data_IF_670813051927
#
_entry.id   IF_670813051927
#
_cell.length_a   1.000
_cell.length_b   1.000
_cell.length_c   1.000
_cell.angle_alpha   90.00
_cell.angle_beta   90.00
_cell.angle_gamma   90.00
#
_symmetry.space_group_name_H-M   'P 1'
#
loop_
_entity.id
_entity.type
_entity.pdbx_description
1 polymer ?
#
# COMPACT_ATOMS: atom_id res chain seq x y z
N UNK A 1 21.94 -19.58 -5.47
CA UNK A 1 21.51 -20.86 -5.73
C UNK A 1 20.61 -20.91 -7.00
N UNK A 2 19.74 -19.88 -7.22
CA UNK A 2 18.97 -19.85 -8.86
C UNK A 2 20.04 -19.57 -10.00
N UNK A 3 21.19 -18.79 -9.76
CA UNK A 3 21.84 -18.40 -10.35
C UNK A 3 22.71 -19.56 -10.93
N UNK A 4 22.40 -20.76 -9.73
CA UNK A 4 23.66 -21.93 -9.62
C UNK A 4 22.52 -22.74 -10.89
N UNK A 5 21.99 -22.96 -10.90
CA UNK A 5 20.48 -23.81 -11.77
C UNK A 5 19.78 -24.28 -10.56
N UNK A 6 19.78 -24.60 -9.57
CA UNK A 6 19.04 -24.72 -8.41
C UNK A 6 17.83 -24.36 -8.71
N UNK A 7 16.60 -25.20 -8.86
CA UNK A 7 15.06 -24.58 -9.42
C UNK A 7 14.36 -24.63 -8.70
N UNK A 8 13.92 -23.55 -7.58
CA UNK A 8 13.20 -23.35 -6.61
C UNK A 8 11.89 -24.13 -6.91
N UNK A 9 10.61 -24.88 -5.77
CA UNK A 9 9.43 -24.97 -5.92
C UNK A 9 8.82 -23.36 -5.64
N UNK A 10 8.18 -22.85 -6.35
CA UNK A 10 7.21 -21.78 -5.96
C UNK A 10 6.12 -22.10 -6.05
N UNK A 11 5.35 -21.81 -4.83
CA UNK A 11 3.65 -21.54 -4.44
C UNK A 11 3.15 -20.64 -5.47
N UNK A 12 2.00 -21.02 -6.13
CA UNK A 12 1.37 -20.40 -7.09
C UNK A 12 0.22 -19.73 -6.55
N UNK A 13 -0.53 -20.35 -5.92
CA UNK A 13 -1.60 -19.60 -5.21
C UNK A 13 -2.18 -18.54 -4.07
N UNK A 14 -2.61 -17.19 -4.20
CA UNK A 14 -2.13 -16.15 -2.93
C UNK A 14 -3.72 -15.71 -2.73
N UNK A 15 -3.70 -16.14 -0.70
CA UNK A 15 -4.66 -15.85 -0.04
C UNK A 15 -5.06 -14.37 0.16
N UNK A 16 -4.03 -13.72 0.23
CA UNK A 16 -3.73 -12.43 0.83
C UNK A 16 -4.81 -10.83 -0.03
N UNK A 17 -4.46 -10.58 -1.04
CA UNK A 17 -5.18 -9.18 -1.83
C UNK A 17 -5.88 -9.58 -2.75
N UNK A 18 -6.93 -8.44 -2.47
CA UNK A 18 -7.74 -8.65 -3.76
C UNK A 18 -7.56 -8.98 -4.87
N UNK A 19 -7.92 -9.50 -5.95
CA UNK A 19 -7.52 -9.95 -7.27
C UNK A 19 -6.80 -8.48 -8.27
N UNK A 20 -7.61 -7.42 -7.98
CA UNK A 20 -6.99 -6.41 -9.01
C UNK A 20 -5.56 -6.02 -8.11
N UNK A 21 -5.20 -6.05 -6.55
CA UNK A 21 -3.92 -5.67 -6.16
C UNK A 21 -2.98 -6.81 -6.73
N UNK A 22 -3.15 -7.93 -6.80
CA UNK A 22 -2.45 -8.73 -7.16
C UNK A 22 -1.50 -8.89 -8.77
N UNK A 23 -2.93 -8.43 -9.47
CA UNK A 23 -2.22 -8.13 -11.17
C UNK A 23 -1.05 -7.29 -11.64
N UNK A 24 -0.81 -6.42 -11.37
CA UNK A 24 0.46 -5.89 -11.46
C UNK A 24 1.86 -6.44 -11.05
N UNK A 25 1.82 -7.43 -9.62
CA UNK A 25 2.85 -7.63 -8.81
C UNK A 25 3.10 -9.45 -9.82
N UNK A 26 2.00 -9.73 -9.85
CA UNK A 26 2.08 -11.51 -10.69
C UNK A 26 2.62 -11.11 -11.88
N UNK A 27 1.94 -10.23 -13.05
CA UNK A 27 2.57 -9.70 -14.66
C UNK A 27 4.07 -9.52 -14.42
N UNK A 28 4.54 -8.32 -13.26
CA UNK A 28 5.85 -7.56 -13.31
C UNK A 28 6.80 -8.67 -12.61
N UNK A 29 6.06 -9.62 -11.54
CA UNK A 29 7.67 -10.58 -10.50
C UNK A 29 7.58 -11.40 -11.06
N UNK A 30 6.43 -12.56 -11.32
CA UNK A 30 5.79 -13.59 -11.65
C UNK A 30 5.65 -14.50 -12.89
N UNK A 31 5.68 -13.65 -13.61
CA UNK A 31 5.40 -13.92 -15.28
C UNK A 31 4.06 -14.29 -15.33
N UNK A 32 2.92 -13.21 -14.82
CA UNK A 32 1.84 -13.82 -14.58
C UNK A 32 1.15 -15.28 -14.00
N UNK A 33 2.21 -15.93 -13.34
CA UNK A 33 1.66 -17.34 -12.77
C UNK A 33 1.12 -17.42 -11.80
N UNK A 34 0.70 -15.78 -11.16
CA UNK A 34 0.15 -16.01 -9.37
C UNK A 34 -1.24 -16.22 -9.83
N UNK A 35 -2.20 -17.24 -9.28
CA UNK A 35 -3.33 -16.93 -9.18
C UNK A 35 -4.03 -16.62 -7.89
N UNK A 36 -5.36 -16.73 -8.33
CA UNK A 36 -5.96 -16.25 -7.07
C UNK A 36 -6.75 -17.13 -6.15
N UNK A 37 -6.12 -17.30 -4.92
CA UNK A 37 -7.18 -18.50 -3.68
C UNK A 37 -8.75 -17.93 -3.37
N UNK A 38 -8.54 -16.37 -3.70
CA UNK A 38 -9.81 -15.38 -2.88
C UNK A 38 -10.35 -14.98 -4.52
N UNK A 39 -11.71 -14.64 -3.85
CA UNK A 39 -12.49 -13.61 -4.70
C UNK A 39 -12.68 -12.30 -4.37
N UNK A 40 -13.20 -11.52 -5.02
CA UNK A 40 -13.43 -10.12 -5.24
C UNK A 40 -14.66 -9.50 -3.87
N UNK A 41 -15.41 -10.51 -3.69
CA UNK A 41 -16.33 -10.36 -2.92
C UNK A 41 -15.92 -10.52 -1.53
N UNK A 42 -14.67 -11.55 -1.47
CA UNK A 42 -14.11 -11.61 -0.30
C UNK A 42 -12.79 -11.06 0.53
N UNK A 43 -12.70 -9.98 -0.53
CA UNK A 43 -11.63 -8.64 -0.46
C UNK A 43 -12.23 -7.52 -0.40
N UNK A 44 -13.74 -7.64 -0.22
CA UNK A 44 -14.80 -6.14 -0.88
C UNK A 44 -15.39 -5.92 0.65
N UNK A 45 -14.82 -4.68 1.49
CA UNK A 45 -15.43 -4.50 2.34
C UNK A 45 -16.83 -3.24 2.56
N UNK A 46 -17.72 -3.89 2.53
CA UNK A 46 -18.91 -3.02 1.87
C UNK A 46 -19.79 -1.78 2.78
N UNK A 47 -19.04 -2.25 4.03
CA UNK A 47 -19.09 -1.10 5.10
C UNK A 47 -18.11 -0.22 5.52
N UNK A 48 -17.16 -0.22 4.51
CA UNK A 48 -16.50 0.98 4.51
C UNK A 48 -16.23 1.79 3.27
N UNK A 49 -17.01 3.17 3.72
CA UNK A 49 -17.34 4.00 2.73
C UNK A 49 -15.82 5.32 2.22
N UNK A 50 -15.37 4.59 1.62
CA UNK A 50 -13.83 5.07 0.63
C UNK A 50 -14.34 5.74 -0.70
N UNK A 51 -13.69 6.83 -0.91
CA UNK A 51 -14.38 7.01 -2.42
C UNK A 51 -13.58 6.89 -3.43
N UNK A 52 -13.16 5.90 -3.94
CA UNK A 52 -12.62 4.95 -4.62
C UNK A 52 -12.73 5.52 -5.99
N UNK A 53 -11.64 6.25 -6.66
CA UNK A 53 -12.04 6.35 -8.14
C UNK A 53 -12.35 5.48 -8.77
N UNK A 54 -12.51 4.24 -8.95
CA UNK A 54 -13.39 2.97 -9.82
C UNK A 54 -13.89 2.27 -8.42
N UNK A 55 -15.18 1.93 -8.07
CA UNK A 55 -15.55 1.61 -7.69
C UNK A 55 -15.19 0.03 -7.06
N UNK A 56 -15.01 -0.28 -7.93
CA UNK A 56 -14.86 -1.82 -8.34
C UNK A 56 -13.31 -2.28 -7.74
N UNK A 57 -12.62 -1.28 -7.58
CA UNK A 57 -10.79 -1.18 -7.68
C UNK A 57 -10.37 -0.59 -6.43
N UNK A 58 -10.14 -1.60 -5.16
CA UNK A 58 -9.66 -0.98 -3.90
C UNK A 58 -8.19 -0.55 -3.92
N UNK A 59 -7.95 0.48 -5.16
CA UNK A 59 -6.40 1.34 -4.77
C UNK A 59 -6.45 2.61 -5.87
N UNK A 60 -5.54 3.56 -5.39
CA UNK A 60 -5.32 4.56 -6.36
C UNK A 60 -4.35 5.11 -6.05
N UNK A 61 -3.42 5.41 -7.59
CA UNK A 61 -2.20 6.60 -7.36
C UNK A 61 -2.78 7.93 -6.82
N UNK A 62 -2.77 8.46 -5.83
CA UNK A 62 -2.56 9.79 -5.37
C UNK A 62 -2.10 10.91 -5.79
N UNK A 63 -1.21 11.37 -6.69
CA UNK A 63 -0.44 12.10 -7.15
C UNK A 63 -0.47 13.30 -6.74
N UNK A 64 0.97 13.35 -6.18
CA UNK A 64 1.19 14.98 -5.15
C UNK A 64 2.28 15.31 -5.95
N UNK A 65 2.03 17.14 -5.76
CA UNK A 65 2.97 17.85 -6.64
C UNK A 65 4.06 18.57 -5.10
N UNK A 66 4.28 17.57 -4.37
CA UNK A 66 4.95 18.64 -2.66
C UNK A 66 6.44 18.47 -3.08
N UNK A 67 7.20 19.45 -2.93
CA UNK A 67 8.38 19.06 -2.52
C UNK A 67 9.54 18.40 -1.95
N UNK A 68 10.17 17.61 -2.01
CA UNK A 68 10.85 16.83 -1.10
C UNK A 68 11.80 17.33 -0.08
N UNK A 69 12.38 17.90 1.08
CA UNK A 69 12.95 18.42 1.85
C UNK A 69 14.28 17.14 2.88
N UNK A 70 15.18 17.54 3.40
CA UNK A 70 16.17 16.96 3.63
C UNK A 70 15.81 16.86 5.28
N UNK A 71 15.63 15.69 5.76
CA UNK A 71 15.12 16.10 7.08
C UNK A 71 16.15 16.15 7.95
N UNK A 72 15.69 16.79 9.54
CA UNK A 72 16.62 17.05 10.56
C UNK A 72 18.01 16.32 10.69
N UNK A 73 17.76 14.51 10.36
CA UNK A 73 19.07 13.80 10.39
C UNK A 73 20.37 14.29 9.48
N UNK A 74 19.67 15.19 8.35
CA UNK A 74 20.47 15.01 7.15
C UNK A 74 20.97 14.20 6.73
N UNK A 75 20.81 12.71 6.65
CA UNK A 75 20.73 12.11 6.21
C UNK A 75 19.36 11.22 5.03
N UNK A 76 18.53 11.47 5.64
CA UNK A 76 17.08 10.86 5.37
C UNK A 76 16.10 12.31 4.29
N UNK A 77 14.97 11.72 3.83
CA UNK A 77 13.93 13.06 2.97
C UNK A 77 12.56 12.73 3.82
N UNK A 78 11.88 13.75 3.73
CA UNK A 78 10.45 14.02 3.97
C UNK A 78 9.59 14.96 2.81
N UNK A 79 8.21 14.66 3.21
CA UNK A 79 7.36 15.41 2.04
C UNK A 79 6.26 15.72 2.52
N UNK A 80 6.11 17.44 3.01
CA UNK A 80 4.81 17.76 4.14
C UNK A 80 3.48 17.42 3.30
N UNK A 81 3.70 17.79 2.22
CA UNK A 81 2.37 17.80 1.20
C UNK A 81 2.02 16.13 1.73
N UNK A 82 3.19 15.11 1.05
CA UNK A 82 2.55 13.78 1.33
C UNK A 82 1.89 13.04 2.49
N UNK A 83 2.79 13.43 3.06
CA UNK A 83 2.24 13.43 4.92
C UNK A 83 1.17 13.64 5.64
N UNK A 84 0.89 15.48 5.06
CA UNK A 84 -0.36 15.64 5.32
C UNK A 84 -1.55 14.73 4.58
N UNK A 85 -1.32 14.59 3.39
CA UNK A 85 -2.56 13.76 2.54
C UNK A 85 -2.47 12.37 2.40
N UNK A 86 -1.60 11.84 3.39
CA UNK A 86 -1.42 10.14 4.47
C UNK A 86 -2.44 10.45 5.84
N UNK A 87 -2.37 11.63 6.49
CA UNK A 87 -3.34 11.42 7.67
C UNK A 87 -4.79 11.63 7.31
N UNK A 88 -4.87 12.50 6.25
CA UNK A 88 -6.75 12.45 5.68
C UNK A 88 -6.74 11.48 5.18
N UNK A 89 -6.02 10.69 4.59
CA UNK A 89 -6.50 9.34 3.85
C UNK A 89 -6.73 7.85 5.36
N UNK A 90 -5.93 8.08 6.21
CA UNK A 90 -6.02 7.47 7.52
C UNK A 90 -7.32 7.91 8.46
N UNK A 91 -7.51 9.13 8.33
CA UNK A 91 -8.43 9.87 9.36
C UNK A 91 -9.74 9.47 8.48
N UNK A 92 -9.81 9.05 6.99
CA UNK A 92 -10.95 8.75 6.53
C UNK A 92 -11.16 7.27 6.26
N UNK A 93 -9.75 6.42 6.86
CA UNK A 93 -10.35 4.75 7.21
C UNK A 93 -10.98 4.41 8.66
N UNK A 94 -10.32 5.54 9.23
CA UNK A 94 -11.08 5.46 10.69
C UNK A 94 -12.31 5.84 11.05
N UNK A 95 -13.01 7.11 10.08
CA UNK A 95 -14.38 7.57 10.32
C UNK A 95 -14.95 6.66 9.30
N UNK A 96 -14.73 5.71 8.69
CA UNK A 96 -15.87 4.68 7.92
C UNK A 96 -15.74 3.08 8.60
N UNK A 97 -15.55 3.49 9.94
CA UNK A 97 -15.07 2.51 10.76
C UNK A 97 -13.39 0.92 10.67
N UNK A 98 -12.92 1.04 9.78
CA UNK A 98 -11.53 0.93 9.83
C UNK A 98 -10.66 0.97 11.10
N UNK A 99 -10.19 0.00 12.08
CA UNK A 99 -9.78 -0.16 13.22
C UNK A 99 -8.16 0.17 12.86
N UNK A 100 -7.53 0.95 14.15
CA UNK A 100 -5.89 1.49 13.34
C UNK A 100 -5.20 0.27 13.48
N UNK A 101 -5.02 -0.97 14.18
CA UNK A 101 -4.33 -2.11 13.53
C UNK A 101 -4.69 -2.40 12.12
N UNK A 102 -5.99 -2.50 11.42
CA UNK A 102 -6.03 -2.65 9.85
C UNK A 102 -5.51 -1.52 9.10
N UNK A 103 -5.03 -1.01 9.64
CA UNK A 103 -4.05 0.57 9.00
C UNK A 103 -2.26 0.14 8.81
N UNK A 104 -2.02 0.09 7.95
CA UNK A 104 -0.39 0.21 7.63
C UNK A 104 0.08 1.30 6.66
N UNK A 105 0.78 2.09 7.31
CA UNK A 105 1.44 2.94 6.43
C UNK A 105 3.03 2.92 5.88
N UNK A 106 3.63 2.31 4.93
CA UNK A 106 4.78 2.45 4.78
C UNK A 106 5.78 3.41 4.15
N UNK A 107 6.78 3.85 3.90
CA UNK A 107 7.65 4.49 3.51
C UNK A 107 8.76 4.54 3.34
N UNK A 108 9.70 4.35 2.43
CA UNK A 108 11.57 3.88 2.39
C UNK A 108 11.86 4.76 3.51
N UNK A 109 11.80 6.19 3.59
CA UNK A 109 12.74 7.32 4.46
C UNK A 109 12.33 6.91 5.45
N UNK A 110 13.03 6.82 6.80
CA UNK A 110 12.92 7.31 8.18
C UNK A 110 12.49 9.04 8.79
N UNK A 111 13.09 9.67 7.31
CA UNK A 111 12.48 11.02 8.03
C UNK A 111 10.88 11.30 7.79
N UNK A 112 10.44 10.69 6.83
CA UNK A 112 9.33 10.59 6.39
C UNK A 112 8.28 9.75 7.55
N UNK A 113 9.00 8.63 7.88
CA UNK A 113 8.17 8.05 8.38
C UNK A 113 8.39 8.65 10.02
N UNK A 114 9.05 8.91 10.42
CA UNK A 114 9.24 10.22 11.85
C UNK A 114 8.03 11.32 11.84
N UNK A 115 8.06 11.98 10.51
CA UNK A 115 7.37 13.29 10.31
C UNK A 115 5.67 12.77 9.90
N UNK A 116 5.38 11.46 9.56
CA UNK A 116 3.71 11.19 9.39
C UNK A 116 3.48 10.62 10.33
N UNK A 117 4.43 10.49 11.70
CA UNK A 117 4.23 9.97 13.05
C UNK A 117 3.36 11.18 13.64
N UNK A 118 4.48 12.14 13.65
CA UNK A 118 4.25 13.55 14.04
C UNK A 118 3.28 14.44 13.80
N UNK A 119 2.58 14.29 12.10
CA UNK A 119 1.81 14.57 11.90
C UNK A 119 0.29 14.01 12.58
N UNK A 120 0.59 13.10 12.75
CA UNK A 120 -0.44 12.46 13.00
C UNK A 120 -0.89 12.69 14.76
N UNK A 121 0.00 12.41 15.44
CA UNK A 121 -0.30 12.68 16.71
C UNK A 121 -1.03 14.40 17.00
#
# INVERSE_FOLDING_TARGET
>A
LVLLGIKPIRLQVQYRMHPCLSEFPSNSFYEGSLQNGVTVSERTQLAVNFPWPVPTKPMMFYVQLGNEEISGSGTSYLNRTEATNVEKIVTWFLRAGVTPAQIGVITPYEGQRLHVVNVML
#
